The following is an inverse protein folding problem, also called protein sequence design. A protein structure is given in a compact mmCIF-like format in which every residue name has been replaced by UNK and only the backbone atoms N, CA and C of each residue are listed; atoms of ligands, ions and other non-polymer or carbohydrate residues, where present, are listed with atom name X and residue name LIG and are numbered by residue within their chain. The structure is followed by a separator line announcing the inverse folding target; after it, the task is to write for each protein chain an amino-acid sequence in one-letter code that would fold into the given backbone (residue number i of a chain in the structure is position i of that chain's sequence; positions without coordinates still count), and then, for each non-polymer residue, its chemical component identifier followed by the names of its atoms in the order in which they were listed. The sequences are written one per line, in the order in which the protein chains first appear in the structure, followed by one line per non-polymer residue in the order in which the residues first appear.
data_IF_066896837988
#
_entry.id   IF_066896837988
#
_cell.length_a   1.000
_cell.length_b   1.000
_cell.length_c   1.000
_cell.angle_alpha   90.00
_cell.angle_beta   90.00
_cell.angle_gamma   90.00
#
_symmetry.space_group_name_H-M   'P 1'
#
loop_
_entity.id
_entity.type
_entity.pdbx_description
1 polymer ?
#
# COMPACT_ATOMS: atom_id res chain seq x y z
N UNK A 1 11.21 18.00 14.97
CA UNK A 1 10.42 16.93 14.06
C UNK A 1 10.62 15.30 13.91
N UNK A 2 11.85 14.70 13.56
CA UNK A 2 12.16 13.17 14.33
C UNK A 2 12.60 13.26 15.96
N UNK A 3 11.09 12.74 16.28
CA UNK A 3 11.23 11.85 17.64
C UNK A 3 10.84 10.95 17.69
N UNK A 4 11.33 10.30 18.93
CA UNK A 4 11.29 8.51 19.29
C UNK A 4 10.33 7.71 18.57
N UNK A 5 8.93 8.37 19.11
CA UNK A 5 7.80 7.50 18.45
C UNK A 5 7.87 6.93 17.00
N UNK A 6 8.03 8.27 15.90
CA UNK A 6 8.10 8.47 14.57
C UNK A 6 9.58 7.49 14.29
N UNK A 7 10.56 7.35 14.91
CA UNK A 7 11.78 6.85 14.82
C UNK A 7 10.72 5.29 14.79
N UNK A 8 10.64 4.87 15.91
CA UNK A 8 10.00 3.30 16.74
C UNK A 8 9.34 3.42 15.33
N UNK A 9 8.37 3.63 14.73
CA UNK A 9 7.26 3.36 13.97
C UNK A 9 7.90 3.29 12.57
N UNK A 10 9.08 3.91 12.08
CA UNK A 10 9.49 3.42 11.24
C UNK A 10 10.20 2.47 10.76
N UNK A 11 10.76 1.84 12.45
CA UNK A 11 11.89 0.86 12.37
C UNK A 11 10.38 -0.40 12.10
N UNK A 12 9.44 0.23 12.64
CA UNK A 12 8.30 -1.29 12.75
C UNK A 12 7.72 -1.18 11.53
N UNK A 13 7.77 -0.50 10.87
CA UNK A 13 7.57 -0.28 9.44
C UNK A 13 7.87 -1.42 8.52
N UNK A 14 9.42 -1.17 8.59
CA UNK A 14 10.97 -2.04 7.79
C UNK A 14 10.40 -3.43 8.39
N UNK A 15 10.10 -3.91 9.24
CA UNK A 15 9.59 -5.26 9.57
C UNK A 15 8.02 -5.79 9.24
N UNK A 16 7.20 -5.06 9.73
CA UNK A 16 5.86 -5.54 9.28
C UNK A 16 5.38 -5.11 7.57
N UNK A 17 6.42 -4.90 7.05
CA UNK A 17 5.67 -4.43 5.69
C UNK A 17 6.81 -5.27 4.72
N UNK A 18 7.70 -6.15 5.17
CA UNK A 18 8.14 -7.39 4.77
C UNK A 18 7.29 -8.55 4.32
N UNK A 19 6.26 -7.98 4.48
CA UNK A 19 5.14 -9.44 4.44
C UNK A 19 4.60 -9.39 2.92
N UNK A 20 3.83 -8.06 2.50
CA UNK A 20 3.73 -8.16 0.97
C UNK A 20 4.97 -8.66 -0.09
N UNK A 21 5.95 -8.18 0.12
CA UNK A 21 6.78 -8.51 -1.04
C UNK A 21 6.98 -10.05 -1.02
N UNK A 22 7.36 -10.69 0.80
CA UNK A 22 7.46 -11.80 0.63
C UNK A 22 6.42 -13.02 -0.47
N UNK A 23 5.08 -12.58 0.56
CA UNK A 23 3.79 -13.23 0.04
C UNK A 23 3.65 -13.08 -1.38
N UNK A 24 4.22 -11.87 -2.01
CA UNK A 24 3.55 -11.67 -3.48
C UNK A 24 4.91 -12.50 -4.31
N UNK A 25 6.27 -12.48 -3.92
CA UNK A 25 7.24 -13.35 -4.18
C UNK A 25 7.16 -14.97 -4.33
N UNK A 26 6.97 -15.30 -3.19
CA UNK A 26 6.34 -17.19 -2.58
C UNK A 26 5.37 -17.82 -3.35
N UNK A 27 4.05 -16.64 -2.84
CA UNK A 27 2.38 -17.77 -2.88
C UNK A 27 3.01 -18.13 -4.29
N UNK A 28 2.74 -17.12 -5.13
CA UNK A 28 2.68 -18.02 -6.75
C UNK A 28 3.31 -19.04 -6.74
N UNK A 29 4.38 -19.06 -6.36
CA UNK A 29 5.30 -20.71 -6.65
C UNK A 29 5.17 -21.66 -6.12
N UNK A 30 4.55 -21.75 -4.51
CA UNK A 30 4.36 -22.44 -4.08
C UNK A 30 2.95 -22.70 -4.32
N UNK A 31 1.97 -21.77 -4.63
CA UNK A 31 0.66 -21.98 -5.21
C UNK A 31 0.72 -23.25 -6.61
N UNK A 32 1.61 -22.61 -7.59
CA UNK A 32 2.20 -23.86 -8.84
C UNK A 32 2.53 -25.23 -8.41
N UNK A 33 2.97 -25.46 -6.60
CA UNK A 33 3.54 -26.60 -6.17
C UNK A 33 2.35 -27.49 -5.36
N UNK A 34 1.45 -26.69 -4.69
CA UNK A 34 0.69 -27.52 -3.45
C UNK A 34 -0.83 -27.50 -4.78
N UNK A 35 -1.08 -26.31 -5.39
CA UNK A 35 -2.75 -26.27 -5.47
C UNK A 35 -3.11 -27.72 -6.52
N UNK A 36 -3.87 -28.04 -6.56
CA UNK A 36 -4.91 -29.15 -7.12
C UNK A 36 -5.06 -28.93 -8.69
N UNK A 37 -5.52 -27.15 -8.69
CA UNK A 37 -5.58 -26.70 -9.93
C UNK A 37 -4.62 -25.54 -10.72
N UNK A 38 -4.10 -25.84 -11.47
CA UNK A 38 -3.09 -24.11 -11.96
C UNK A 38 -3.52 -23.40 -11.77
N UNK A 39 -4.83 -23.10 -12.81
CA UNK A 39 -5.49 -21.96 -12.58
C UNK A 39 -5.73 -21.24 -10.89
N UNK A 40 -5.75 -21.88 -9.79
CA UNK A 40 -5.64 -21.26 -8.61
C UNK A 40 -3.89 -20.87 -7.78
N UNK A 41 -2.91 -21.25 -8.54
CA UNK A 41 -2.13 -20.88 -7.95
C UNK A 41 -1.56 -19.68 -7.26
N UNK A 42 -2.18 -18.81 -8.11
CA UNK A 42 -2.22 -17.09 -7.94
C UNK A 42 -3.17 -16.57 -6.85
N UNK A 43 -4.40 -17.80 -6.48
CA UNK A 43 -4.98 -17.62 -5.26
C UNK A 43 -4.47 -16.81 -4.00
N UNK A 44 -3.59 -17.87 -3.27
CA UNK A 44 -2.95 -17.44 -1.86
C UNK A 44 -2.55 -15.94 -1.92
N UNK A 45 -1.93 -14.84 -3.20
CA UNK A 45 -1.41 -14.16 -3.21
C UNK A 45 -3.28 -12.93 -3.24
N UNK A 46 -3.67 -13.67 -4.20
CA UNK A 46 -5.27 -12.54 -4.13
C UNK A 46 -5.71 -12.69 -2.79
N UNK A 47 -6.01 -13.83 -2.41
CA UNK A 47 -6.51 -13.59 -0.73
C UNK A 47 -5.90 -12.54 -0.09
N UNK A 48 -4.76 -12.41 0.39
CA UNK A 48 -3.57 -11.46 1.10
C UNK A 48 -4.51 -10.30 0.65
N UNK A 49 -4.36 -9.95 -0.79
CA UNK A 49 -4.85 -8.52 -0.90
C UNK A 49 -6.56 -8.32 -0.41
N UNK A 50 -7.21 -9.35 -0.55
CA UNK A 50 -8.68 -9.63 -0.07
C UNK A 50 -8.75 -9.44 1.54
N UNK A 51 -8.05 -9.93 1.90
CA UNK A 51 -7.56 -9.67 3.35
C UNK A 51 -7.39 -8.19 4.33
N UNK A 52 -5.95 -7.97 3.18
CA UNK A 52 -6.07 -6.27 3.60
C UNK A 52 -7.07 -5.73 3.39
N UNK A 53 -7.57 -5.52 2.14
CA UNK A 53 -9.06 -4.86 1.80
C UNK A 53 -10.30 -4.78 2.92
N UNK A 54 -10.50 -5.80 3.10
CA UNK A 54 -11.54 -6.27 4.09
C UNK A 54 -11.62 -5.66 5.49
N UNK A 55 -10.20 -6.15 5.85
CA UNK A 55 -9.76 -5.70 7.67
C UNK A 55 -9.45 -4.32 7.22
N UNK A 56 -9.36 -3.70 6.30
CA UNK A 56 -8.89 -2.11 6.83
C UNK A 56 -9.82 -1.62 7.77
N UNK A 57 -11.34 -1.28 7.06
CA UNK A 57 -12.32 -0.85 8.13
C UNK A 57 -12.16 -1.30 9.39
N UNK A 58 -11.86 -2.72 10.28
CA UNK A 58 -11.85 -3.08 11.06
C UNK A 58 -10.52 -2.96 11.78
N UNK A 59 -9.53 -3.18 10.88
CA UNK A 59 -8.44 -2.22 11.85
C UNK A 59 -8.13 -1.19 12.33
N UNK A 60 -8.71 -0.03 11.43
CA UNK A 60 -9.30 1.36 12.20
C UNK A 60 -9.94 1.72 13.33
N UNK A 61 -11.09 0.60 12.99
CA UNK A 61 -11.88 0.14 14.46
C UNK A 61 -11.26 -0.27 15.26
N UNK A 62 -11.14 -1.53 15.29
CA UNK A 62 -10.16 -2.43 16.52
C UNK A 62 -8.88 -0.61 17.28
N UNK A 63 -8.35 -0.50 16.25
CA UNK A 63 -7.66 1.03 17.29
C UNK A 63 -8.16 1.44 17.83
N UNK A 64 -9.00 2.01 17.26
CA UNK A 64 -9.83 3.31 18.12
C UNK A 64 -10.43 2.87 19.19
N UNK A 65 -10.61 1.66 19.77
CA UNK A 65 -11.19 1.00 20.76
C UNK A 65 -10.18 0.72 21.76
N UNK A 66 -8.66 0.02 21.27
CA UNK A 66 -7.97 -0.17 21.72
C UNK A 66 -6.45 0.26 22.04
N UNK A 67 -6.61 1.44 21.66
CA UNK A 67 -5.41 2.52 21.12
C UNK A 67 -4.51 1.73 19.86
N UNK A 68 -3.62 2.58 19.22
CA UNK A 68 -2.85 2.43 18.02
C UNK A 68 -1.76 1.18 18.49
N UNK A 69 -1.07 1.22 19.65
CA UNK A 69 -0.37 0.59 20.43
C UNK A 69 -0.61 -0.97 20.56
N UNK A 70 -1.55 -1.10 20.90
CA UNK A 70 -2.09 -2.27 21.43
C UNK A 70 -2.72 -3.05 20.30
N UNK A 71 -3.45 -2.46 18.91
CA UNK A 71 -3.53 -3.04 17.64
C UNK A 71 -2.53 -3.22 16.99
N UNK A 72 -1.56 -2.88 16.57
CA UNK A 72 0.01 -3.18 16.24
C UNK A 72 0.59 -4.36 16.65
N UNK A 73 0.64 -4.15 17.99
CA UNK A 73 1.03 -5.17 19.06
C UNK A 73 0.28 -6.58 18.47
N UNK A 74 -1.14 -6.63 18.76
CA UNK A 74 -1.98 -7.61 18.37
C UNK A 74 -1.62 -7.95 16.62
N UNK A 75 -1.68 -7.17 15.94
CA UNK A 75 -1.47 -7.46 14.17
C UNK A 75 -0.39 -8.36 14.23
N UNK A 76 0.83 -7.60 14.73
CA UNK A 76 2.18 -8.38 14.72
C UNK A 76 2.33 -9.45 15.13
N UNK A 77 1.79 -9.92 16.60
CA UNK A 77 1.62 -11.54 17.22
C UNK A 77 0.81 -12.30 15.90
N UNK A 78 -0.56 -11.93 15.95
CA UNK A 78 -1.01 -13.10 14.87
C UNK A 78 -0.45 -12.73 13.32
N UNK A 79 0.18 -11.76 12.67
CA UNK A 79 0.84 -12.45 11.62
C UNK A 79 2.02 -13.26 11.07
N UNK A 80 2.39 -13.21 12.79
CA UNK A 80 3.79 -14.00 12.87
C UNK A 80 2.89 -15.25 13.19
N UNK A 81 2.08 -15.45 13.95
CA UNK A 81 1.20 -16.82 14.09
C UNK A 81 0.20 -17.39 12.61
N UNK A 82 -0.12 -16.56 11.50
CA UNK A 82 -0.29 -16.57 10.33
C UNK A 82 0.64 -17.35 9.39
N UNK A 83 1.71 -16.95 9.49
CA UNK A 83 3.51 -17.22 8.39
C UNK A 83 3.64 -18.46 9.06
N UNK A 84 3.83 -18.90 10.58
CA UNK A 84 3.80 -20.04 11.18
C UNK A 84 2.67 -21.14 10.63
N UNK A 85 1.84 -20.59 10.53
CA UNK A 85 0.49 -21.34 9.77
C UNK A 85 0.96 -21.87 7.99
N UNK A 86 1.29 -20.68 7.64
CA UNK A 86 1.51 -20.87 6.28
C UNK A 86 3.14 -21.88 5.94
N UNK A 87 3.99 -21.96 7.18
CA UNK A 87 5.11 -22.81 6.54
C UNK A 87 4.42 -23.99 7.24
N UNK A 88 3.96 -24.46 7.85
CA UNK A 88 2.67 -25.38 8.27
C UNK A 88 2.18 -25.89 7.32
N UNK A 89 1.23 -24.68 6.53
CA UNK A 89 1.01 -25.52 5.01
C UNK A 89 1.37 -25.90 4.13
N UNK A 90 2.71 -25.34 4.03
CA UNK A 90 3.76 -25.74 2.73
C UNK A 90 4.59 -27.16 2.96
N UNK A 91 4.62 -27.16 4.43
CA UNK A 91 5.47 -28.46 4.97
C UNK A 91 4.64 -29.45 4.52
N UNK A 92 3.21 -29.44 4.75
CA UNK A 92 2.10 -30.74 4.80
C UNK A 92 1.52 -30.47 3.49
N UNK A 93 2.05 -29.52 2.31
CA UNK A 93 1.21 -29.61 0.80
C UNK A 93 -0.42 -29.02 0.77
N UNK A 94 -0.96 -28.43 2.27
CA UNK A 94 -1.76 -28.36 2.39
C UNK A 94 -2.95 -26.80 1.31
N UNK A 95 -2.89 -26.62 0.22
CA UNK A 95 -3.66 -25.60 -0.20
C UNK A 95 -4.53 -24.72 0.33
N UNK A 96 -5.37 -24.98 1.04
CA UNK A 96 -6.27 -24.55 1.68
C UNK A 96 -6.08 -23.46 2.48
N UNK A 97 -5.10 -24.70 3.66
CA UNK A 97 -4.57 -24.12 4.75
C UNK A 97 -3.48 -22.81 4.30
N UNK A 98 -3.03 -23.44 3.17
CA UNK A 98 -1.69 -21.51 2.54
C UNK A 98 -3.11 -21.20 2.09
N UNK A 99 -3.78 -20.82 1.26
CA UNK A 99 -4.68 -19.67 1.33
C UNK A 99 -5.41 -18.86 2.53
N UNK A 100 -5.36 -19.54 3.27
CA UNK A 100 -6.46 -19.24 5.13
C UNK A 100 -4.93 -18.74 5.47
N UNK A 101 -3.51 -18.86 5.46
CA UNK A 101 -2.67 -18.22 6.41
C UNK A 101 -2.70 -17.28 5.37
N UNK A 102 -2.43 -16.85 4.25
CA UNK A 102 -2.14 -15.75 3.45
C UNK A 102 -3.29 -14.62 3.54
N UNK A 103 -4.43 -15.27 3.43
CA UNK A 103 -5.59 -14.00 4.10
C UNK A 103 -5.27 -13.15 5.23
N UNK A 104 -5.06 -14.09 6.19
CA UNK A 104 -4.66 -13.40 7.45
C UNK A 104 -3.91 -13.06 7.56
N UNK A 105 -2.46 -13.01 6.95
CA UNK A 105 -1.61 -12.35 6.32
C UNK A 105 -2.15 -10.91 6.34
N UNK A 106 -2.95 -10.85 5.41
CA UNK A 106 -3.48 -9.90 4.33
C UNK A 106 -3.83 -8.43 5.29
N UNK A 107 -5.02 -9.40 6.25
CA UNK A 107 -5.40 -8.97 7.49
C UNK A 107 -4.53 -8.33 8.13
N UNK A 108 -3.30 -8.41 8.37
CA UNK A 108 -2.41 -8.12 9.45
C UNK A 108 -1.73 -6.60 8.54
N UNK A 109 -1.81 -7.09 7.28
CA UNK A 109 -0.68 -5.87 6.27
C UNK A 109 -2.24 -5.06 6.47
N UNK A 110 -3.72 -4.83 6.65
CA UNK A 110 -4.43 -3.68 6.79
C UNK A 110 -3.66 -3.07 8.26
N UNK A 111 -3.92 -3.46 9.60
CA UNK A 111 -3.24 -2.65 10.28
C UNK A 111 -1.55 -2.06 9.90
N UNK A 112 -0.69 -2.53 9.43
CA UNK A 112 0.42 -2.18 8.92
C UNK A 112 0.42 -1.30 8.06
N UNK A 113 -0.59 -0.49 7.20
CA UNK A 113 -1.12 0.44 6.67
C UNK A 113 -1.45 1.65 7.13
N UNK A 114 -1.95 1.27 8.36
CA UNK A 114 -2.06 2.37 9.49
C UNK A 114 -0.70 3.47 10.30
N UNK A 115 0.19 2.53 9.86
CA UNK A 115 1.96 3.14 10.57
C UNK A 115 2.03 4.63 10.04
N UNK A 116 1.67 4.95 8.78
CA UNK A 116 1.36 6.35 8.13
C UNK A 116 0.47 7.42 8.91
N UNK A 117 -0.88 6.94 9.31
CA UNK A 117 -1.63 7.85 10.15
C UNK A 117 -0.80 7.63 11.29
N UNK A 118 -0.23 7.11 12.21
CA UNK A 118 0.34 6.87 13.48
C UNK A 118 1.49 7.86 13.18
N UNK A 119 2.11 7.79 12.28
CA UNK A 119 3.38 8.60 12.32
C UNK A 119 2.86 10.10 11.89
N UNK A 120 2.01 9.90 10.98
CA UNK A 120 1.33 11.72 11.07
C UNK A 120 1.12 12.18 12.54
N UNK A 121 0.60 11.33 13.22
CA UNK A 121 0.18 11.96 14.65
C UNK A 121 1.19 12.05 15.25
N UNK A 122 2.46 11.79 15.01
CA UNK A 122 3.49 12.04 16.13
C UNK A 122 3.99 13.30 16.24
N UNK A 123 3.49 14.33 14.89
CA UNK A 123 4.19 15.66 14.34
C UNK A 123 3.30 16.26 14.27
N UNK A 124 3.39 17.78 14.39
CA UNK A 124 2.53 18.90 14.06
C UNK A 124 1.49 18.61 12.92
N UNK A 125 0.32 18.76 12.67
CA UNK A 125 -0.56 18.71 11.18
C UNK A 125 0.26 19.09 10.07
N UNK A 126 1.21 20.31 10.01
CA UNK A 126 2.16 20.84 9.12
C UNK A 126 2.88 19.92 8.58
N UNK A 127 3.69 18.93 9.97
CA UNK A 127 4.91 18.00 9.12
C UNK A 127 4.35 16.81 8.81
N UNK A 128 2.90 16.56 9.18
CA UNK A 128 2.29 15.04 8.65
C UNK A 128 2.77 14.18 7.61
N UNK A 129 3.22 15.45 6.29
CA UNK A 129 3.40 14.83 5.11
C UNK A 129 4.68 14.23 5.31
N UNK A 130 6.08 15.35 6.05
CA UNK A 130 7.06 14.77 6.11
C UNK A 130 6.86 13.64 6.86
N UNK A 131 6.45 13.47 7.50
CA UNK A 131 6.18 12.25 8.67
C UNK A 131 5.99 11.05 7.78
N UNK A 132 4.72 11.26 7.18
CA UNK A 132 4.38 10.27 6.23
C UNK A 132 5.90 9.68 5.02
N UNK A 133 6.30 10.64 4.41
CA UNK A 133 7.64 10.70 3.33
C UNK A 133 8.59 9.38 4.27
N UNK A 134 8.95 9.60 5.68
CA UNK A 134 9.99 9.28 6.26
C UNK A 134 9.58 7.38 6.61
N UNK A 135 8.51 7.72 7.03
CA UNK A 135 7.66 6.08 7.17
C UNK A 135 7.73 5.19 5.62
N UNK A 136 7.09 5.60 4.99
CA UNK A 136 6.95 4.88 3.17
C UNK A 136 8.35 5.01 2.93
N UNK A 137 9.40 6.16 3.01
CA UNK A 137 10.77 5.26 2.65
C UNK A 137 11.64 4.16 3.19
N UNK A 138 11.33 4.45 4.54
CA UNK A 138 11.51 2.84 5.35
C UNK A 138 10.98 1.43 4.68
N UNK A 139 9.39 1.59 3.40
CA UNK A 139 9.50 0.56 2.83
C UNK A 139 10.57 -0.04 1.82
N UNK A 140 11.47 0.87 1.24
CA UNK A 140 12.61 0.44 -0.13
C UNK A 140 13.52 -0.78 1.17
N UNK A 141 13.69 -0.41 2.25
CA UNK A 141 14.44 -1.94 3.27
C UNK A 141 13.63 -3.17 3.20
N UNK A 142 12.16 -2.97 3.47
CA UNK A 142 11.30 -4.04 3.39
C UNK A 142 11.54 -4.78 2.53
N UNK A 143 11.30 -3.87 1.02
CA UNK A 143 11.25 -4.23 -0.02
C UNK A 143 12.41 -5.67 -0.94
N UNK A 144 13.77 -4.76 0.16
CA UNK A 144 14.93 -5.54 0.09
C UNK A 144 15.58 -6.60 0.76
N UNK A 145 14.88 -6.70 2.17
CA UNK A 145 14.95 -7.31 3.29
C UNK A 145 14.34 -8.32 2.97
N UNK A 146 12.78 -8.50 3.05
CA UNK A 146 11.78 -9.34 2.42
C UNK A 146 12.24 -10.56 1.62
N UNK A 147 12.11 -10.34 0.15
CA UNK A 147 13.01 -11.22 -0.82
C UNK A 147 13.95 -12.00 -0.61
N UNK A 148 15.37 -11.15 0.24
CA UNK A 148 16.09 -11.76 0.31
C UNK A 148 16.45 -12.75 1.32
N UNK A 149 15.70 -12.21 2.24
CA UNK A 149 15.93 -13.52 3.71
C UNK A 149 14.80 -14.38 2.97
N UNK A 150 13.80 -13.78 2.21
CA UNK A 150 12.71 -15.48 1.90
C UNK A 150 13.83 -16.34 1.05
N UNK A 151 14.46 -15.74 -0.05
CA UNK A 151 16.07 -16.44 -0.70
C UNK A 151 16.37 -17.41 0.15
N UNK A 152 17.49 -16.72 1.42
CA UNK A 152 17.92 -17.35 2.24
C UNK A 152 17.74 -18.56 2.54
N UNK A 153 16.41 -18.61 3.30
CA UNK A 153 16.10 -19.21 4.10
C UNK A 153 15.01 -20.43 3.21
N UNK A 154 15.31 -20.02 2.15
CA UNK A 154 13.75 -21.24 1.35
C UNK A 154 14.16 -22.38 1.44
N UNK A 155 15.86 -23.30 1.69
CA UNK A 155 16.27 -24.15 1.92
C UNK A 155 16.57 -25.03 3.23
N UNK A 156 16.39 -24.48 4.05
CA UNK A 156 16.20 -24.31 5.87
C UNK A 156 15.45 -26.02 5.99
N UNK A 157 14.35 -25.95 5.56
CA UNK A 157 13.85 -27.17 5.58
C UNK A 157 14.04 -28.20 4.13
N UNK A 158 14.95 -29.29 3.83
CA UNK A 158 15.40 -29.34 2.76
C UNK A 158 14.50 -30.11 1.39
N UNK A 159 13.12 -31.21 1.68
CA UNK A 159 12.50 -31.80 1.52
C UNK A 159 11.61 -30.88 1.23
N UNK A 160 11.23 -29.61 1.90
CA UNK A 160 9.84 -28.58 1.40
C UNK A 160 10.45 -27.37 1.41
N UNK A 161 10.81 -27.10 -0.02
CA UNK A 161 10.89 -25.74 -0.13
C UNK A 161 10.08 -24.35 -0.01
N UNK A 162 10.41 -23.23 0.47
CA UNK A 162 10.37 -22.48 0.83
C UNK A 162 9.26 -21.96 2.86
N UNK A 163 8.95 -23.50 2.93
CA UNK A 163 8.70 -23.64 4.24
C UNK A 163 9.57 -22.62 5.09
N UNK A 164 10.97 -22.67 5.05
CA UNK A 164 11.76 -21.92 6.09
C UNK A 164 11.87 -19.91 5.60
N UNK A 165 11.08 -20.00 4.43
CA UNK A 165 10.92 -18.44 4.22
C UNK A 165 9.87 -17.93 4.95
N UNK A 166 8.81 -18.87 5.55
CA UNK A 166 7.77 -18.17 5.70
C UNK A 166 7.87 -18.46 7.47
N UNK A 167 8.51 -19.55 7.81
CA UNK A 167 9.49 -19.40 9.18
C UNK A 167 9.49 -17.94 9.29
N UNK A 168 10.88 -17.61 8.60
CA UNK A 168 11.46 -16.19 8.44
C UNK A 168 10.51 -15.05 8.44
N UNK A 169 9.41 -15.27 8.04
CA UNK A 169 8.41 -13.96 7.93
C UNK A 169 7.72 -13.90 9.00
N UNK A 170 7.45 -14.88 9.65
CA UNK A 170 7.24 -15.02 11.28
C UNK A 170 7.98 -14.54 12.32
N UNK A 171 9.76 -14.13 11.97
CA UNK A 171 10.52 -14.21 12.36
C UNK A 171 10.32 -12.64 12.74
N UNK A 172 10.26 -11.86 11.16
CA UNK A 172 10.33 -10.63 10.66
C UNK A 172 9.09 -9.62 11.43
N UNK A 173 8.21 -10.44 11.42
CA UNK A 173 6.85 -10.20 11.56
C UNK A 173 6.40 -9.99 13.60
N UNK A 174 7.41 -10.77 13.81
CA UNK A 174 7.04 -10.62 15.40
C UNK A 174 7.91 -9.47 15.86
N UNK A 175 9.24 -9.05 15.37
CA UNK A 175 9.76 -7.70 15.62
C UNK A 175 9.54 -6.24 16.33
N UNK A 176 8.57 -6.15 15.83
CA UNK A 176 7.60 -4.93 16.02
C UNK A 176 6.96 -5.12 17.67
N UNK A 177 6.71 -6.35 17.85
CA UNK A 177 6.06 -6.56 19.04
C UNK A 177 7.38 -6.15 20.13
N UNK A 178 8.19 -6.38 20.30
CA UNK A 178 9.23 -5.78 21.17
C UNK A 178 10.09 -4.27 20.58
N UNK A 179 9.80 -3.72 19.54
CA UNK A 179 10.30 -2.35 19.34
C UNK A 179 8.85 -1.95 19.84
N UNK A 180 7.68 -2.02 19.97
CA UNK A 180 6.50 -1.43 20.65
C UNK A 180 6.36 -1.12 21.58
N UNK A 181 6.95 -2.06 22.38
CA UNK A 181 7.17 -1.80 23.77
C UNK A 181 8.03 -0.13 23.97
N UNK A 182 8.69 0.55 23.70
CA UNK A 182 9.19 1.29 23.94
C UNK A 182 8.19 2.66 22.85
N UNK A 183 7.37 2.02 22.26
CA UNK A 183 6.68 3.41 21.91
C UNK A 183 5.06 3.39 22.67
N UNK A 184 5.28 5.30 22.92
CA UNK A 184 4.69 6.17 23.98
C UNK A 184 3.57 6.20 23.01
N UNK A 185 2.56 5.76 23.25
CA UNK A 185 1.00 6.22 22.46
C UNK A 185 1.10 7.02 23.47
N UNK A 186 1.06 8.31 22.88
CA UNK A 186 0.17 9.99 23.36
C UNK A 186 -0.76 9.45 24.38
N UNK A 187 -0.50 9.88 25.53
CA UNK A 187 -2.38 9.19 26.43
C UNK A 187 -3.04 10.00 25.38
N UNK A 188 -3.86 8.86 24.43
CA UNK A 188 -5.14 9.03 24.40
C UNK A 188 -5.68 9.47 25.04
N UNK A 189 -6.17 11.43 24.20
CA UNK A 189 -7.37 12.17 25.26
C UNK A 189 -8.32 10.45 25.24
N UNK A 190 -8.65 10.05 26.15
CA UNK A 190 -9.75 9.46 26.51
C UNK A 190 -10.64 10.38 25.98
N UNK A 191 -11.84 10.46 25.04
CA UNK A 191 -12.40 10.94 24.03
C UNK A 191 -13.11 11.35 25.16
N UNK A 192 -12.69 13.05 25.34
CA UNK A 192 -13.16 13.89 26.56
C UNK A 192 -14.80 13.75 26.44
N UNK A 193 -14.99 13.16 27.25
CA UNK A 193 -16.82 12.53 27.45
C UNK A 193 -17.77 14.03 26.86
N UNK A 194 -16.87 14.98 26.69
CA UNK A 194 -17.65 16.23 26.39
C UNK A 194 -17.90 16.15 24.98
N UNK A 195 -17.16 15.69 23.97
CA UNK A 195 -16.94 15.43 22.33
C UNK A 195 -17.93 14.63 21.99
N UNK A 196 -18.75 14.56 22.45
CA UNK A 196 -20.15 14.36 21.22
C UNK A 196 -20.36 15.22 20.81
N UNK A 197 -19.34 15.51 19.95
CA UNK A 197 -19.77 16.14 18.71
C UNK A 197 -20.21 15.52 17.40
N UNK A 198 -20.94 15.38 17.15
CA UNK A 198 -21.74 14.59 15.93
C UNK A 198 -20.66 14.77 14.80
N UNK A 199 -20.55 12.88 14.96
CA UNK A 199 -19.76 12.99 13.66
C UNK A 199 -20.16 13.32 12.23
N UNK A 200 -19.22 13.33 11.62
CA UNK A 200 -19.85 13.49 9.85
C UNK A 200 -20.38 12.06 9.58
N UNK A 201 -21.20 12.17 8.96
CA UNK A 201 -21.47 10.84 8.08
C UNK A 201 -20.66 10.32 6.51
N UNK A 202 -20.96 9.10 6.45
CA UNK A 202 -19.67 8.99 5.62
C UNK A 202 -20.27 10.04 4.16
N UNK A 203 -21.70 10.21 3.62
CA UNK A 203 -22.06 11.28 2.80
C UNK A 203 -21.48 12.52 2.98
N UNK A 204 -21.82 12.82 4.06
CA UNK A 204 -21.24 14.15 4.59
C UNK A 204 -19.69 14.67 4.44
N UNK A 205 -18.53 13.50 4.41
CA UNK A 205 -17.38 13.19 4.33
C UNK A 205 -17.20 13.28 2.81
N UNK A 206 -18.01 12.26 1.92
CA UNK A 206 -17.65 12.45 0.36
C UNK A 206 -18.23 13.29 -0.10
N UNK A 207 -19.11 14.41 0.41
CA UNK A 207 -19.26 15.64 -0.01
C UNK A 207 -18.49 17.10 0.30
N UNK A 208 -17.44 16.97 0.96
CA UNK A 208 -16.75 17.67 0.99
C UNK A 208 -15.77 17.24 0.03
N UNK A 209 -15.23 18.62 -0.44
CA UNK A 209 -14.70 18.50 -2.05
C UNK A 209 -13.24 17.88 -1.39
N UNK A 210 -12.70 18.57 -0.15
CA UNK A 210 -11.42 18.64 0.11
C UNK A 210 -11.00 16.44 0.38
N UNK A 211 -11.87 16.85 1.35
CA UNK A 211 -12.09 14.93 1.79
C UNK A 211 -12.15 13.86 0.35
N UNK A 212 -12.85 14.65 -0.44
CA UNK A 212 -13.15 13.80 -1.54
C UNK A 212 -12.09 13.93 -2.55
N UNK A 213 -11.43 14.69 -2.58
CA UNK A 213 -9.89 14.96 -3.29
C UNK A 213 -8.64 14.14 -2.83
N UNK A 214 -8.74 14.17 -1.80
CA UNK A 214 -7.15 13.06 -0.99
C UNK A 214 -7.89 11.76 -1.15
N UNK A 215 -9.22 11.06 -0.55
CA UNK A 215 -10.07 9.73 -0.79
C UNK A 215 -9.57 9.62 -2.14
N UNK A 216 -10.13 9.88 -3.50
CA UNK A 216 -9.85 10.16 -5.18
C UNK A 216 -8.51 9.62 -5.03
N UNK A 217 -8.21 10.84 -4.99
CA UNK A 217 -6.31 10.94 -5.43
C UNK A 217 -5.56 9.79 -4.93
N UNK A 218 -5.60 9.30 -3.49
CA UNK A 218 -5.33 7.78 -2.90
C UNK A 218 -5.70 6.97 -3.59
N UNK A 219 -6.91 6.33 -3.90
CA UNK A 219 -7.75 5.52 -4.34
C UNK A 219 -7.26 4.89 -5.74
N UNK A 220 -7.28 6.06 -6.76
CA UNK A 220 -7.10 5.96 -7.87
C UNK A 220 -5.35 5.91 -8.06
N UNK A 221 -4.53 6.28 -7.21
CA UNK A 221 -3.30 6.33 -7.50
C UNK A 221 -3.02 4.98 -7.30
N UNK A 222 -3.42 4.31 -5.94
CA UNK A 222 -2.80 2.29 -6.16
C UNK A 222 -4.11 1.83 -7.29
N UNK A 223 -5.06 2.09 -7.30
CA UNK A 223 -5.77 1.04 -8.45
C UNK A 223 -5.09 1.61 -10.06
N UNK A 224 -5.01 2.64 -10.35
CA UNK A 224 -3.79 2.67 -11.89
C UNK A 224 -2.50 2.01 -11.19
N UNK A 225 -1.76 2.34 -9.92
CA UNK A 225 -0.42 1.87 -10.12
C UNK A 225 -0.48 0.28 -10.23
N UNK A 226 -1.47 -0.36 -9.80
CA UNK A 226 -1.47 -1.93 -9.70
C UNK A 226 -1.91 -2.76 -10.24
N UNK A 227 -2.98 -2.11 -11.25
CA UNK A 227 -3.66 -2.84 -12.63
C UNK A 227 -2.04 -2.21 -13.63
N UNK A 228 -1.48 -1.58 -13.96
CA UNK A 228 -0.07 -1.81 -15.17
C UNK A 228 1.13 -2.48 -14.16
N UNK A 229 1.11 -2.13 -13.23
CA UNK A 229 2.30 -3.13 -12.51
C UNK A 229 1.83 -4.71 -12.66
N UNK A 230 0.88 -5.05 -12.20
CA UNK A 230 0.38 -6.17 -12.29
C UNK A 230 0.18 -6.97 -13.92
N UNK A 231 0.14 -6.35 -14.88
CA UNK A 231 -0.13 -6.38 -16.02
C UNK A 231 1.43 -6.55 -16.77
N UNK A 232 1.87 -5.91 -16.17
CA UNK A 232 3.55 -5.40 -17.09
C UNK A 232 4.49 -7.01 -17.30
N UNK A 233 4.15 -7.77 -15.75
CA UNK A 233 4.95 -9.04 -16.40
C UNK A 233 4.75 -9.66 -17.34
N UNK A 234 3.05 -9.33 -17.68
CA UNK A 234 2.65 -10.83 -18.72
C UNK A 234 3.08 -10.05 -19.78
N UNK A 235 3.00 -8.23 -20.37
CA UNK A 235 2.93 -7.64 -21.29
C UNK A 235 4.61 -7.94 -22.07
N UNK A 236 5.61 -8.03 -20.85
CA UNK A 236 7.12 -7.95 -21.17
C UNK A 236 7.14 -9.52 -21.25
N UNK A 237 7.43 -10.44 -20.97
CA UNK A 237 7.63 -11.76 -20.79
C UNK A 237 6.53 -12.46 -22.05
N UNK A 238 5.35 -12.67 -22.13
CA UNK A 238 4.69 -13.57 -22.53
C UNK A 238 4.50 -13.17 -24.16
N UNK A 239 3.96 -11.31 -23.94
CA UNK A 239 3.83 -10.71 -25.42
C UNK A 239 4.73 -10.06 -25.92
N UNK A 240 5.91 -9.57 -25.59
CA UNK A 240 7.55 -9.03 -26.43
C UNK A 240 8.39 -10.00 -26.08
N UNK A 241 8.15 -11.03 -25.19
CA UNK A 241 9.74 -11.81 -25.66
C UNK A 241 10.86 -11.59 -24.59
N UNK A 242 10.52 -10.48 -23.67
CA UNK A 242 12.11 -10.21 -22.54
C UNK A 242 11.99 -10.95 -21.74
N UNK A 243 13.20 -11.56 -21.03
CA UNK A 243 13.82 -12.27 -20.15
C UNK A 243 13.11 -12.12 -18.51
N UNK A 244 12.93 -13.08 -18.20
CA UNK A 244 12.33 -12.91 -16.31
C UNK A 244 13.36 -11.99 -15.82
N UNK A 245 14.68 -11.92 -15.98
CA UNK A 245 15.56 -10.75 -15.78
C UNK A 245 15.53 -9.90 -15.96
N UNK A 246 15.58 -9.09 -17.22
CA UNK A 246 15.23 -7.70 -17.76
C UNK A 246 13.62 -7.19 -16.99
N UNK A 247 12.45 -7.83 -16.93
CA UNK A 247 11.23 -7.50 -16.16
C UNK A 247 11.53 -7.48 -14.87
N UNK A 248 12.18 -8.40 -14.31
CA UNK A 248 12.60 -8.40 -12.81
C UNK A 248 13.34 -6.92 -12.64
N UNK A 249 14.51 -6.48 -13.62
CA UNK A 249 15.03 -4.92 -13.11
C UNK A 249 13.42 -4.19 -13.16
N UNK A 250 12.84 -4.35 -14.25
CA UNK A 250 11.63 -3.02 -14.56
C UNK A 250 11.04 -2.99 -12.61
N UNK A 251 10.33 -4.17 -12.48
CA UNK A 251 9.54 -3.95 -11.54
C UNK A 251 10.36 -3.50 -10.32
N UNK A 252 11.71 -3.99 -10.13
CA UNK A 252 12.16 -3.61 -8.92
C UNK A 252 12.56 -1.77 -8.78
N UNK A 253 12.65 -1.26 -9.97
CA UNK A 253 13.09 0.11 -10.54
C UNK A 253 11.71 1.17 -10.18
N UNK A 254 10.49 0.58 -10.96
CA UNK A 254 9.22 0.74 -10.42
C UNK A 254 9.18 0.76 -8.69
N UNK A 255 9.37 0.03 -8.10
CA UNK A 255 9.58 -0.30 -6.30
C UNK A 255 10.63 1.05 -6.22
N UNK A 256 11.50 1.33 -6.57
CA UNK A 256 12.19 2.57 -6.21
C UNK A 256 11.86 3.32 -6.23
N UNK A 257 10.98 3.63 -7.70
CA UNK A 257 10.45 4.98 -8.45
C UNK A 257 9.32 5.04 -6.88
N UNK A 258 8.28 4.15 -6.42
CA UNK A 258 7.68 4.46 -5.72
C UNK A 258 7.71 4.92 -4.11
N UNK A 259 9.29 4.38 -3.38
CA UNK A 259 9.26 5.05 -2.14
C UNK A 259 10.39 5.85 -2.31
N UNK A 260 11.10 5.99 -3.43
CA UNK A 260 12.44 6.82 -3.21
C UNK A 260 12.54 8.28 -2.98
N UNK A 261 11.26 8.67 -4.05
CA UNK A 261 10.82 10.27 -3.99
C UNK A 261 10.57 10.67 -2.55
N UNK A 262 9.70 9.86 -1.94
CA UNK A 262 9.91 10.23 -0.54
C UNK A 262 10.63 11.16 0.87
N UNK A 263 12.15 10.57 0.01
CA UNK A 263 12.69 12.08 0.46
C UNK A 263 12.85 13.36 0.31
N UNK A 264 12.01 13.72 -0.69
CA UNK A 264 11.70 15.12 -1.03
C UNK A 264 10.25 15.64 -0.94
N UNK A 265 9.37 14.67 -1.45
CA UNK A 265 7.69 14.29 -1.47
C UNK A 265 7.23 15.62 -0.37
N UNK A 266 7.29 14.85 0.92
CA UNK A 266 6.59 15.94 2.17
C UNK A 266 7.11 16.95 2.21
N UNK A 267 8.63 17.43 1.81
CA UNK A 267 9.27 18.84 1.61
C UNK A 267 8.46 19.43 0.41
N UNK A 268 8.50 19.35 -0.87
CA UNK A 268 7.55 19.30 -1.91
C UNK A 268 6.26 20.15 -1.56
N UNK A 269 5.58 18.95 -1.06
CA UNK A 269 4.15 19.25 -0.25
C UNK A 269 3.95 20.58 0.98
N UNK A 270 4.91 20.84 1.23
CA UNK A 270 4.84 21.87 2.23
C UNK A 270 5.26 23.25 2.09
N UNK A 271 6.42 22.99 0.78
CA UNK A 271 6.70 24.52 0.01
C UNK A 271 5.47 24.76 -1.09
N UNK A 272 4.93 24.06 -1.58
CA UNK A 272 4.07 24.07 -3.01
C UNK A 272 2.68 23.66 -2.51
N UNK A 273 2.22 22.80 -1.36
CA UNK A 273 0.76 22.79 -1.22
C UNK A 273 0.58 21.22 -2.21
N UNK A 274 -0.53 20.84 -1.38
CA UNK A 274 -1.05 19.48 -2.08
C UNK A 274 -1.48 19.52 -3.22
N UNK A 275 -2.00 20.27 -3.57
CA UNK A 275 -2.66 20.75 -5.02
C UNK A 275 -1.81 19.94 -6.13
N UNK A 276 -0.47 21.07 -5.47
CA UNK A 276 0.19 21.27 -6.73
C UNK A 276 1.05 19.63 -7.20
N UNK A 277 1.74 19.17 -5.82
CA UNK A 277 1.88 17.96 -5.95
C UNK A 277 1.04 16.37 -6.68
N UNK A 278 -0.30 16.84 -6.21
CA UNK A 278 -1.42 15.80 -6.81
C UNK A 278 -1.46 16.13 -8.57
N UNK A 279 -1.26 17.67 -8.74
CA UNK A 279 -1.32 17.53 -10.52
C UNK A 279 -0.10 17.28 -10.95
N UNK A 280 1.04 17.50 -10.28
CA UNK A 280 2.42 17.07 -10.53
C UNK A 280 2.85 15.72 -11.19
N UNK A 281 1.81 14.46 -9.90
CA UNK A 281 1.80 13.36 -9.80
C UNK A 281 0.24 12.83 -10.76
N UNK A 282 -0.47 13.47 -11.20
CA UNK A 282 -1.10 12.91 -12.34
C UNK A 282 -0.79 13.50 -13.71
N UNK A 283 0.29 14.49 -14.03
CA UNK A 283 0.73 14.58 -15.14
C UNK A 283 1.32 13.69 -15.02
N UNK A 284 2.66 13.41 -14.04
CA UNK A 284 3.42 12.23 -14.37
C UNK A 284 2.59 10.87 -14.60
N UNK A 285 1.81 10.54 -14.40
CA UNK A 285 0.72 9.39 -14.83
C UNK A 285 0.58 9.76 -16.21
N UNK A 286 -0.27 10.75 -16.77
CA UNK A 286 -0.51 10.64 -17.86
C UNK A 286 0.77 10.91 -19.06
N UNK A 287 2.02 10.98 -18.60
CA UNK A 287 3.45 10.97 -19.05
C UNK A 287 4.20 9.33 -19.34
N UNK A 288 3.24 8.68 -18.24
CA UNK A 288 3.77 7.42 -18.35
C UNK A 288 2.85 6.40 -19.17
N UNK A 289 1.38 6.89 -19.11
CA UNK A 289 0.46 6.42 -20.29
C UNK A 289 1.14 6.56 -21.80
N UNK A 290 1.92 7.72 -21.59
CA UNK A 290 1.59 8.34 -23.09
C UNK A 290 3.15 7.40 -23.90
N UNK A 291 4.07 6.86 -22.70
CA UNK A 291 5.10 6.27 -23.00
C UNK A 291 4.87 5.14 -23.98
N UNK A 292 3.37 4.34 -23.27
CA UNK A 292 2.86 3.13 -23.85
C UNK A 292 2.75 3.16 -25.31
N UNK A 293 2.40 4.18 -25.80
CA UNK A 293 2.14 4.33 -27.31
C UNK A 293 3.32 4.08 -28.00
N UNK A 294 4.50 4.19 -27.67
CA UNK A 294 6.23 3.97 -28.87
C UNK A 294 6.31 2.65 -28.52
N UNK A 295 7.47 2.26 -28.92
CA UNK A 295 7.65 0.90 -29.13
C UNK A 295 8.14 0.21 -28.17
N UNK A 296 7.50 -0.92 -27.66
CA UNK A 296 7.38 -1.14 -26.47
C UNK A 296 9.02 -2.18 -26.43
N UNK A 297 10.28 -1.27 -26.09
CA UNK A 297 11.53 -1.45 -26.20
C UNK A 297 11.92 -1.53 -24.36
N UNK A 298 12.59 -2.40 -23.89
CA UNK A 298 12.99 -2.58 -22.36
C UNK A 298 13.33 -1.22 -21.60
N UNK A 299 13.66 -0.05 -22.24
CA UNK A 299 13.98 1.09 -21.83
C UNK A 299 12.83 2.16 -21.61
N UNK A 300 11.94 2.11 -22.50
CA UNK A 300 10.19 2.40 -22.55
C UNK A 300 9.20 1.73 -21.39
N UNK A 301 9.54 0.62 -21.35
CA UNK A 301 8.66 -0.43 -19.89
C UNK A 301 9.62 0.13 -18.90
N UNK A 302 10.77 0.29 -18.20
CA UNK A 302 12.08 0.93 -17.26
C UNK A 302 11.37 2.31 -17.43
N UNK A 303 11.37 3.18 -18.09
CA UNK A 303 10.85 4.45 -17.74
C UNK A 303 9.55 4.41 -17.57
N UNK A 304 8.46 4.15 -18.48
CA UNK A 304 7.31 4.22 -17.49
C UNK A 304 6.65 3.76 -16.19
N UNK A 305 7.45 2.58 -15.90
CA UNK A 305 7.35 1.85 -14.50
C UNK A 305 8.02 3.02 -13.69
N UNK A 306 8.87 3.37 -13.78
CA UNK A 306 9.53 4.26 -13.48
C UNK A 306 8.98 5.54 -13.02
N UNK A 307 8.26 5.92 -13.35
CA UNK A 307 7.29 6.87 -13.75
C UNK A 307 5.96 6.71 -13.17
N UNK A 308 5.42 5.95 -13.28
CA UNK A 308 4.48 5.23 -12.75
C UNK A 308 4.79 4.78 -11.44
N UNK A 309 5.54 4.82 -10.79
CA UNK A 309 6.50 4.45 -9.32
C UNK A 309 6.41 6.16 -8.61
N UNK A 310 6.56 6.93 -9.29
CA UNK A 310 6.95 8.38 -8.74
C UNK A 310 5.71 9.04 -8.73
N UNK A 311 4.68 9.18 -9.90
CA UNK A 311 3.32 9.44 -9.65
C UNK A 311 2.60 8.70 -8.61
N UNK A 312 2.71 7.34 -8.68
CA UNK A 312 1.72 7.01 -7.24
C UNK A 312 2.41 7.53 -6.15
N UNK A 313 3.88 7.59 -5.86
CA UNK A 313 4.21 8.63 -4.57
C UNK A 313 3.76 9.95 -4.59
N UNK A 314 3.82 10.54 -5.51
CA UNK A 314 3.64 12.36 -5.45
C UNK A 314 2.10 12.07 -4.92
N UNK A 315 0.51 11.17 -6.06
CA UNK A 315 -0.65 11.28 -5.63
C UNK A 315 -1.27 10.80 -3.76
N UNK A 316 0.32 9.53 -3.99
CA UNK A 316 -0.99 8.55 -2.38
C UNK A 316 0.10 9.22 -1.10
N UNK A 317 0.72 10.29 -1.36
CA UNK A 317 1.53 10.99 0.15
C UNK A 317 0.41 12.12 -0.03
N UNK A 318 0.19 12.91 -1.23
CA UNK A 318 -0.36 13.94 -1.60
C UNK A 318 -2.04 14.02 -0.80
N UNK A 319 -2.79 12.64 -1.54
CA UNK A 319 -3.82 12.23 -0.66
C UNK A 319 -3.87 12.05 0.48
N UNK A 320 -3.08 11.28 1.10
CA UNK A 320 -3.30 10.55 2.53
C UNK A 320 -2.52 11.87 3.51
N UNK A 321 -1.69 12.69 2.99
CA UNK A 321 -1.24 13.95 4.16
C UNK A 321 -2.43 14.99 3.96
N UNK A 322 -3.11 15.34 3.21
CA UNK A 322 -4.35 15.88 2.94
C UNK A 322 -5.39 15.71 3.61
N UNK A 323 -5.54 14.20 3.62
CA UNK A 323 -6.87 13.60 4.60
C UNK A 323 -6.70 14.04 5.97
N UNK A 324 -5.28 13.66 6.38
CA UNK A 324 -5.02 13.68 7.88
C UNK A 324 -5.36 15.73 8.42
N UNK A 325 -5.07 16.28 7.45
CA UNK A 325 -5.84 17.60 7.56
C UNK A 325 -7.49 18.22 7.43
N UNK A 326 -7.88 17.08 7.15
CA UNK A 326 -8.85 17.33 6.78
C UNK A 326 -10.21 16.71 8.36
N UNK A 327 -9.63 16.07 9.17
CA UNK A 327 -10.99 15.41 9.82
C UNK A 327 -10.61 15.89 11.68
N UNK A 328 -11.60 15.75 12.19
CA UNK A 328 -11.33 15.67 13.70
C UNK A 328 -10.93 15.19 14.46
N UNK A 329 -10.51 15.14 15.62
CA UNK A 329 -9.81 13.91 16.30
C UNK A 329 -10.31 12.91 16.66
N UNK A 330 -11.95 13.64 17.19
CA UNK A 330 -12.90 12.46 17.41
C UNK A 330 -14.03 11.59 16.43
N UNK A 331 -13.16 11.47 15.19
CA UNK A 331 -13.88 10.96 13.37
C UNK A 331 -12.56 10.70 12.65
N UNK A 332 -11.33 10.29 13.35
CA UNK A 332 -10.29 10.06 12.76
C UNK A 332 -9.78 8.68 12.27
N UNK A 333 -10.48 7.60 13.14
CA UNK A 333 -10.26 6.67 12.88
C UNK A 333 -11.21 5.93 11.78
N UNK A 334 -12.41 6.93 12.07
CA UNK A 334 -13.55 6.44 11.07
C UNK A 334 -13.49 7.20 9.52
N UNK A 335 -12.52 8.29 9.84
CA UNK A 335 -12.29 8.44 8.14
C UNK A 335 -11.28 7.90 7.78
N UNK A 336 -10.30 7.81 8.68
CA UNK A 336 -8.88 6.67 8.21
C UNK A 336 -9.25 4.98 7.43
N UNK A 337 -10.33 4.84 8.55
CA UNK A 337 -10.61 3.01 7.88
C UNK A 337 -11.68 3.45 6.55
N UNK A 338 -12.40 4.24 6.48
CA UNK A 338 -13.18 4.73 5.12
C UNK A 338 -12.31 4.77 3.96
N UNK A 339 -11.28 5.78 4.15
CA UNK A 339 -10.55 5.84 3.28
C UNK A 339 -9.76 4.60 2.43
N UNK A 340 -8.75 3.77 3.74
CA UNK A 340 -8.27 2.29 3.66
C UNK A 340 -9.26 1.27 3.11
N UNK A 341 -10.94 1.49 2.96
CA UNK A 341 -11.52 0.52 2.64
C UNK A 341 -11.90 1.09 1.11
N UNK A 342 -12.13 1.93 0.87
CA UNK A 342 -12.58 2.56 -1.02
C UNK A 342 -10.93 2.02 -1.54
N UNK A 343 -9.70 2.70 -0.54
CA UNK A 343 -8.02 2.51 -1.72
C UNK A 343 -8.00 0.90 -1.69
N UNK A 344 -8.02 0.72 -0.66
CA UNK A 344 -7.30 -1.12 -0.97
C UNK A 344 -8.78 -2.09 -1.49
N UNK A 345 -10.01 -1.80 -1.85
CA UNK A 345 -10.97 -2.49 -2.55
C UNK A 345 -10.44 -2.25 -3.72
N UNK A 346 -10.50 -0.77 -4.16
CA UNK A 346 -10.05 -0.50 -5.64
C UNK A 346 -9.04 -0.79 -6.10
N UNK A 347 -7.97 -0.87 -5.39
CA UNK A 347 -6.95 -1.67 -5.16
C UNK A 347 -6.86 -3.24 -5.95
N UNK A 348 -7.90 -3.50 -5.29
CA UNK A 348 -7.71 -5.41 -5.29
C UNK A 348 -8.23 -5.72 -6.35
N UNK A 349 -9.90 -4.96 -6.69
CA UNK A 349 -10.05 -5.33 -7.87
C UNK A 349 -9.58 -4.63 -9.60
N UNK A 350 -8.60 -3.72 -9.64
CA UNK A 350 -7.88 -3.35 -10.37
C UNK A 350 -6.82 -4.33 -10.45
N UNK A 351 -5.63 -5.10 -9.67
CA UNK A 351 -5.17 -6.00 -9.86
C UNK A 351 -5.59 -7.15 -10.16
N UNK A 352 -6.79 -7.51 -9.71
CA UNK A 352 -7.10 -8.85 -10.25
C UNK A 352 -8.06 -8.87 -11.66
N UNK A 353 -8.45 -7.91 -11.99
CA UNK A 353 -9.02 -7.55 -13.31
C UNK A 353 -7.57 -7.13 -14.46
N UNK A 354 -6.40 -7.07 -13.78
CA UNK A 354 -5.36 -6.95 -14.89
C UNK A 354 -4.70 -7.87 -15.65
N UNK A 355 -4.79 -8.82 -14.94
CA UNK A 355 -4.43 -10.25 -15.40
C UNK A 355 -5.48 -10.62 -16.71
N UNK A 356 -6.48 -10.56 -16.56
CA UNK A 356 -7.75 -10.54 -18.11
C UNK A 356 -7.34 -9.92 -18.85
N UNK A 357 -7.10 -8.69 -18.36
CA UNK A 357 -7.45 -7.57 -19.07
C UNK A 357 -6.05 -7.52 -20.03
N UNK A 358 -4.83 -7.93 -19.61
CA UNK A 358 -3.59 -8.07 -20.53
C UNK A 358 -3.98 -8.95 -21.45
N UNK A 359 -4.33 -9.85 -21.25
CA UNK A 359 -4.77 -10.76 -22.04
C UNK A 359 -5.68 -10.58 -23.01
N UNK A 360 -6.30 -9.68 -22.94
CA UNK A 360 -7.78 -9.42 -24.26
C UNK A 360 -7.65 -8.65 -25.12
N UNK A 361 -6.63 -7.01 -24.40
CA UNK A 361 -6.55 -5.73 -24.97
C UNK A 361 -4.77 -6.08 -24.85
N UNK A 362 -4.65 -5.09 -25.72
CA UNK A 362 -2.76 -4.65 -25.93
C UNK A 362 -2.57 -3.40 -24.75
N UNK A 363 -1.14 -4.02 -24.47
CA UNK A 363 -0.57 -3.17 -23.49
C UNK A 363 -1.08 -1.55 -23.45
N UNK A 364 -0.90 -1.15 -24.89
CA UNK A 364 -1.17 0.26 -25.10
C UNK A 364 -2.65 0.32 -24.52
N UNK A 365 -3.80 -0.35 -24.74
CA UNK A 365 -5.21 -0.22 -24.98
C UNK A 365 -5.44 -0.10 -23.07
N UNK A 366 -4.56 -0.82 -22.60
CA UNK A 366 -4.57 -1.07 -21.15
C UNK A 366 -4.25 -0.03 -20.01
N UNK A 367 -3.39 0.82 -20.41
CA UNK A 367 -2.91 1.97 -20.43
C UNK A 367 -3.86 3.48 -20.40
N UNK A 368 -4.29 3.29 -21.71
CA UNK A 368 -5.31 3.84 -22.09
C UNK A 368 -6.26 4.17 -21.57
N UNK A 369 -7.23 2.91 -20.47
CA UNK A 369 -7.68 2.75 -20.16
C UNK A 369 -8.00 3.19 -18.39
N UNK A 370 -6.48 4.07 -18.36
CA UNK A 370 -6.48 4.67 -17.08
C UNK A 370 -6.85 5.92 -17.02
N UNK A 371 -6.53 6.34 -17.85
CA UNK A 371 -6.82 8.22 -18.49
C UNK A 371 -8.01 9.16 -18.32
N UNK A 372 -9.07 7.80 -17.88
CA UNK A 372 -10.31 8.71 -17.46
C UNK A 372 -10.16 9.07 -15.75
N UNK A 373 -9.46 7.23 -14.90
CA UNK A 373 -9.05 7.55 -13.96
C UNK A 373 -8.35 8.74 -13.17
N UNK A 374 -7.48 9.33 -14.35
CA UNK A 374 -6.08 10.01 -14.11
C UNK A 374 -6.96 11.91 -14.07
N UNK A 375 -7.75 11.86 -14.93
CA UNK A 375 -9.12 13.30 -14.98
C UNK A 375 -9.85 13.37 -14.46
N UNK A 376 -10.71 11.96 -13.93
CA UNK A 376 -10.89 12.06 -12.55
C UNK A 376 -10.51 13.00 -11.31
N UNK A 377 -9.01 12.43 -10.81
CA UNK A 377 -8.34 13.26 -10.08
C UNK A 377 -8.10 14.80 -9.87
N UNK A 378 -7.78 15.22 -11.44
CA UNK A 378 -7.71 15.81 -12.02
C UNK A 378 -9.07 17.18 -11.58
N UNK A 379 -10.48 16.84 -12.13
CA UNK A 379 -11.72 17.09 -11.82
C UNK A 379 -11.90 17.46 -10.50
N UNK A 380 -11.86 16.29 -9.53
CA UNK A 380 -11.86 16.44 -8.42
C UNK A 380 -10.88 17.41 -7.54
N UNK A 381 -9.72 17.65 -8.11
CA UNK A 381 -8.84 18.80 -7.86
C UNK A 381 -8.85 19.61 -7.88
N UNK A 382 -9.55 19.94 -8.81
CA UNK A 382 -9.97 21.85 -9.69
C UNK A 382 -11.17 22.09 -8.34
N UNK A 383 -12.16 20.95 -8.20
CA UNK A 383 -13.36 21.24 -7.60
C UNK A 383 -12.48 21.41 -6.42
N UNK A 384 -11.97 21.03 -5.53
CA UNK A 384 -11.78 20.91 -4.26
C UNK A 384 -10.57 22.61 -3.87
N UNK A 385 -9.94 22.67 -5.25
CA UNK A 385 -9.47 24.44 -4.88
C UNK A 385 -10.07 25.39 -4.92
N UNK A 386 -11.51 25.19 -6.40
CA UNK A 386 -12.17 26.42 -6.45
C UNK A 386 -13.32 26.38 -4.92
N UNK A 387 -13.58 25.64 -4.24
CA UNK A 387 -14.01 25.64 -2.91
C UNK A 387 -13.31 26.50 -1.68
N UNK A 388 -12.01 25.69 -1.95
CA UNK A 388 -10.95 26.19 -0.78
C UNK A 388 -10.75 27.69 -1.26
N UNK A 389 -10.89 28.51 -2.43
CA UNK A 389 -11.20 29.67 -2.97
C UNK A 389 -12.24 30.62 -2.21
N UNK A 390 -13.47 30.44 -2.30
CA UNK A 390 -14.42 30.26 -2.25
C UNK A 390 -14.84 30.55 -0.22
N UNK A 391 -14.22 30.01 0.04
CA UNK A 391 -14.00 30.12 1.76
C UNK A 391 -12.76 30.96 1.95
N UNK A 392 -11.90 31.39 1.58
CA UNK A 392 -10.66 32.29 1.62
C UNK A 392 -11.23 33.63 1.32
N UNK A 393 -12.19 33.87 0.24
CA UNK A 393 -12.40 35.27 -0.25
C UNK A 393 -13.70 35.52 0.79
N UNK A 394 -14.86 34.30 1.22
CA UNK A 394 -15.65 34.64 2.41
C UNK A 394 -15.38 34.79 3.60
#
# INVERSE_FOLDING_TARGET
MLNKNLIILTVCQIFSFTAPPITVFISGIVGLKISPIASLATLPTSLSIVGTAVFSFFAAKIMSKIGRKKGFILSSVYSSLASLLGAYSIYTENFILFCISCFVIGTGIAFTHQYRFAAAETVEKNDSSRAISILLLATILSALIGPNVANFTKNIISDHLYTGSYISLAVLTIIPVFLLAFYRADKNPKPKENTKGNQRSYIELLLNPIILQAIVTAAFAYSIMSFIMTATPISMYKMHGFTLGSTSIVIQSHIIGMFLPSLITGRLIKKFGHSTIIYSGALIYLICIFLSFYDQTFINYLIALVLLGIGWNFLFIGGTSLLVLCYQENEKFKVQGFNDVLVFSIQSIASLTAGYSILKFSWNEINLACIPLVLLIILVSIRADIHKKKIIDA
#
